data_IF_978486391038
#
_entry.id   IF_978486391038
#
_cell.length_a   1.000
_cell.length_b   1.000
_cell.length_c   1.000
_cell.angle_alpha   90.00
_cell.angle_beta   90.00
_cell.angle_gamma   90.00
#
_symmetry.space_group_name_H-M   'P 1'
#
loop_
_entity.id
_entity.type
_entity.pdbx_description
1 polymer ?
#
# COMPACT_ATOMS: atom_id res chain seq x y z
N UNK A 1 10.72 18.46 -10.59
CA UNK A 1 9.24 18.09 -9.76
C UNK A 1 9.96 16.95 -9.17
N UNK A 2 10.13 16.47 -7.55
CA UNK A 2 9.70 15.25 -7.32
C UNK A 2 8.73 14.38 -7.16
N UNK A 3 8.96 13.59 -7.74
CA UNK A 3 8.00 12.13 -7.83
C UNK A 3 7.82 11.30 -6.69
N UNK A 4 7.05 11.27 -5.57
CA UNK A 4 6.75 10.44 -4.27
C UNK A 4 5.65 8.93 -5.06
N UNK A 5 6.28 8.21 -5.09
CA UNK A 5 5.84 6.62 -5.20
C UNK A 5 5.88 5.66 -3.93
N UNK A 6 4.76 5.55 -3.23
CA UNK A 6 4.58 4.57 -2.24
C UNK A 6 5.07 2.97 -2.77
N UNK A 7 5.98 2.64 -2.11
CA UNK A 7 5.87 1.05 -2.51
C UNK A 7 5.65 0.25 -1.10
N UNK A 8 4.86 -0.97 -2.02
CA UNK A 8 5.21 -1.81 -0.87
C UNK A 8 6.61 -2.76 0.08
N UNK A 9 6.94 -2.82 1.22
CA UNK A 9 7.96 -3.26 1.39
C UNK A 9 7.89 -4.85 0.91
N UNK A 10 7.25 -5.61 1.40
CA UNK A 10 6.93 -6.91 1.19
C UNK A 10 5.31 -7.52 1.09
N UNK A 11 4.97 -7.83 -0.27
CA UNK A 11 3.80 -8.21 -0.57
C UNK A 11 3.12 -9.36 0.96
N UNK A 12 4.43 -10.25 0.82
CA UNK A 12 3.81 -11.41 1.69
C UNK A 12 3.16 -10.74 3.29
N UNK A 13 4.33 -9.51 3.64
CA UNK A 13 4.07 -9.21 4.99
C UNK A 13 2.48 -8.62 4.80
N UNK A 14 2.40 -7.98 3.30
CA UNK A 14 1.43 -7.03 4.03
C UNK A 14 -0.11 -8.30 3.61
N UNK A 15 0.05 -9.51 2.97
CA UNK A 15 -1.28 -10.40 2.74
C UNK A 15 -1.14 -10.72 4.35
N UNK A 16 -0.33 -11.20 4.63
CA UNK A 16 -0.04 -11.61 6.46
C UNK A 16 -1.05 -10.98 7.08
N UNK A 17 -0.73 -9.57 7.28
CA UNK A 17 -1.49 -8.66 7.93
C UNK A 17 -2.82 -8.85 7.87
N UNK A 18 -3.56 -8.42 6.41
CA UNK A 18 -4.70 -8.81 5.93
C UNK A 18 -5.39 -9.91 6.38
N UNK A 19 -5.07 -11.12 6.36
CA UNK A 19 -5.16 -12.61 6.82
C UNK A 19 -4.84 -12.50 7.97
N UNK A 20 -4.11 -11.98 9.36
CA UNK A 20 -4.32 -11.67 10.49
C UNK A 20 -5.36 -10.71 10.88
N UNK A 21 -5.81 -9.77 9.94
CA UNK A 21 -7.20 -9.48 10.43
C UNK A 21 -8.34 -9.71 10.30
N UNK A 22 -8.64 -10.90 9.70
CA UNK A 22 -9.76 -11.77 9.19
C UNK A 22 -10.43 -11.24 8.24
N UNK A 23 -9.89 -10.41 7.03
CA UNK A 23 -10.31 -9.62 5.96
C UNK A 23 -10.41 -10.18 4.91
N UNK A 24 -10.95 -10.07 4.02
CA UNK A 24 -10.88 -10.67 2.87
C UNK A 24 -10.38 -9.21 1.97
N UNK A 25 -10.03 -9.49 0.52
CA UNK A 25 -9.35 -7.96 -0.19
C UNK A 25 -10.80 -7.11 -0.33
N UNK A 26 -12.25 -7.63 -0.67
CA UNK A 26 -12.93 -6.80 -0.77
C UNK A 26 -13.07 -5.69 0.65
N UNK A 27 -13.25 -6.52 1.55
CA UNK A 27 -13.49 -6.05 2.91
C UNK A 27 -12.03 -5.00 3.04
N UNK A 28 -11.55 -5.74 2.50
CA UNK A 28 -9.69 -4.35 3.04
C UNK A 28 -10.47 -3.48 2.19
N UNK A 29 -10.54 -3.46 0.80
CA UNK A 29 -10.77 -2.64 -0.09
C UNK A 29 -12.34 -1.53 -0.03
N UNK A 30 -13.01 -2.07 0.59
CA UNK A 30 -14.27 -0.79 1.69
C UNK A 30 -13.51 -0.08 2.75
N UNK A 31 -12.70 -0.78 3.42
CA UNK A 31 -11.93 -0.10 4.62
C UNK A 31 -10.71 0.92 4.23
N UNK A 32 -10.22 0.62 3.22
CA UNK A 32 -9.50 1.78 2.54
C UNK A 32 -9.58 2.71 1.35
N UNK A 33 -10.95 2.44 1.42
CA UNK A 33 -11.74 3.50 0.45
C UNK A 33 -11.44 3.34 -1.36
N UNK A 34 -11.33 2.26 -1.84
CA UNK A 34 -10.45 2.02 -3.11
C UNK A 34 -11.32 0.94 -3.35
N UNK A 35 -11.50 0.86 -4.76
CA UNK A 35 -11.53 -0.61 -5.38
C UNK A 35 -10.92 -2.14 -5.27
N UNK A 36 -11.26 -3.12 -5.18
CA UNK A 36 -11.14 -4.74 -4.59
C UNK A 36 -9.95 -4.29 -6.11
N UNK A 37 -10.47 -4.06 -7.62
CA UNK A 37 -9.39 -4.61 -8.62
C UNK A 37 -7.87 -3.75 -7.79
N UNK A 38 -7.92 -2.41 -7.40
CA UNK A 38 -6.98 -1.98 -6.71
C UNK A 38 -6.07 -2.90 -5.82
N UNK A 39 -6.87 -3.14 -4.94
CA UNK A 39 -6.10 -4.17 -3.45
C UNK A 39 -5.72 -5.41 -4.98
N UNK A 40 -6.73 -5.77 -5.44
CA UNK A 40 -5.89 -6.97 -5.97
C UNK A 40 -4.75 -6.74 -6.79
N UNK A 41 -4.34 -5.63 -7.70
CA UNK A 41 -3.34 -5.24 -8.67
C UNK A 41 -2.19 -4.97 -7.32
N UNK A 42 -2.59 -4.28 -6.28
CA UNK A 42 -1.35 -4.02 -5.39
C UNK A 42 -0.35 -4.89 -4.78
N UNK A 43 -1.30 -6.19 -4.89
CA UNK A 43 -0.68 -7.59 -3.69
C UNK A 43 -0.43 -8.16 -5.23
N UNK A 44 -0.85 -8.22 -6.31
CA UNK A 44 0.07 -8.71 -7.50
C UNK A 44 1.37 -7.88 -7.90
N UNK A 45 1.66 -6.54 -6.89
CA UNK A 45 2.84 -6.18 -7.24
C UNK A 45 2.60 -5.36 -8.82
N UNK A 46 1.72 -5.01 -9.21
CA UNK A 46 1.65 -4.53 -10.66
C UNK A 46 0.73 -3.31 -10.19
N UNK A 47 0.97 -2.55 -9.36
CA UNK A 47 0.55 -1.21 -8.94
C UNK A 47 0.89 -1.03 -7.84
N UNK A 48 1.12 0.47 -7.54
CA UNK A 48 1.39 0.91 -6.11
C UNK A 48 0.45 1.78 -5.68
N UNK A 49 0.11 1.37 -4.61
CA UNK A 49 -0.93 2.38 -4.31
C UNK A 49 -0.28 3.55 -3.89
N UNK A 50 -1.65 5.14 -3.60
CA UNK A 50 -1.36 5.85 -3.58
C UNK A 50 -1.25 6.67 -2.12
N UNK A 51 -0.56 7.58 -2.36
CA UNK A 51 -0.56 7.66 -0.51
C UNK A 51 -1.80 7.86 0.18
N UNK A 52 -2.57 7.82 0.18
CA UNK A 52 -3.52 8.20 0.58
C UNK A 52 -4.28 6.53 0.87
N UNK A 53 -4.46 5.93 -0.32
CA UNK A 53 -4.88 4.16 0.07
C UNK A 53 -3.80 3.96 0.86
N UNK A 54 -2.59 4.15 0.69
CA UNK A 54 -1.95 3.25 1.30
C UNK A 54 -1.63 3.80 2.87
N UNK A 55 -2.28 5.29 3.55
CA UNK A 55 -2.66 5.56 4.79
C UNK A 55 -4.18 4.77 5.11
N UNK A 56 -4.78 4.18 4.34
CA UNK A 56 -6.01 3.80 3.95
C UNK A 56 -5.67 2.73 4.87
N UNK A 57 -4.85 1.97 4.24
CA UNK A 57 -5.25 0.57 3.96
C UNK A 57 -3.92 0.47 5.94
N UNK A 58 -3.23 1.16 6.04
CA UNK A 58 -2.57 0.87 7.43
C UNK A 58 -3.66 1.38 8.23
N UNK A 59 -4.66 2.38 8.04
CA UNK A 59 -5.35 2.54 9.60
C UNK A 59 -6.12 1.05 9.59
N UNK A 60 -6.61 0.60 8.66
CA UNK A 60 -7.39 -0.30 8.11
C UNK A 60 -6.83 -1.91 9.00
N UNK A 61 -5.50 -2.04 8.76
CA UNK A 61 -5.15 -2.92 8.99
C UNK A 61 -3.97 -2.62 10.72
N UNK A 62 -4.66 -1.42 11.41
CA UNK A 62 -3.85 -1.04 12.39
C UNK A 62 -2.69 -0.98 12.35
N UNK A 63 -2.12 -1.16 11.50
CA UNK A 63 0.02 -0.82 11.40
C UNK A 63 0.25 0.07 11.52
N UNK A 64 1.38 0.59 11.32
CA UNK A 64 2.54 1.49 10.93
C UNK A 64 2.47 1.64 9.23
N UNK A 65 2.36 2.91 9.29
CA UNK A 65 2.92 2.61 7.12
C UNK A 65 4.29 2.49 7.06
N UNK A 66 5.64 2.97 8.01
CA UNK A 66 6.10 2.17 7.67
C UNK A 66 7.00 0.87 7.80
N UNK A 67 6.15 -0.11 8.37
CA UNK A 67 5.80 -1.51 8.33
C UNK A 67 5.56 -2.36 7.40
N UNK A 68 4.88 -1.38 6.29
CA UNK A 68 4.49 -2.09 5.19
C UNK A 68 5.13 -1.53 3.97
N UNK A 69 4.63 0.26 3.64
CA UNK A 69 5.17 0.35 2.88
C UNK A 69 6.53 1.51 2.99
N UNK A 70 7.23 2.26 2.00
CA UNK A 70 8.32 3.23 2.00
C UNK A 70 7.92 4.16 1.25
N UNK A 71 8.60 4.98 1.08
CA UNK A 71 8.48 5.99 0.12
C UNK A 71 9.72 6.47 -0.81
N UNK A 72 9.62 6.39 -1.79
CA UNK A 72 10.80 6.42 -2.71
C UNK A 72 10.58 7.78 -3.57
N UNK A 73 11.37 8.69 -3.37
CA UNK A 73 11.71 9.78 -3.67
C UNK A 73 12.15 9.74 -4.84
N UNK A 74 11.76 10.05 -6.03
CA UNK A 74 12.55 10.16 -7.32
C UNK A 74 13.19 11.41 -7.99
N UNK A 75 13.78 12.32 -6.81
CA UNK A 75 13.91 13.67 -7.49
C UNK A 75 15.12 13.93 -7.38
N UNK A 76 16.12 12.91 -7.20
CA UNK A 76 17.71 12.72 -6.68
C UNK A 76 18.03 12.20 -8.12
N UNK A 77 17.33 12.09 -9.08
CA UNK A 77 17.46 11.91 -10.50
C UNK A 77 18.34 12.83 -11.31
N UNK A 78 17.56 14.38 -10.73
CA UNK A 78 17.71 15.14 -11.37
C UNK A 78 19.26 15.74 -10.04
N UNK A 79 19.80 15.47 -10.12
CA UNK A 79 20.08 15.65 -9.23
C UNK A 79 21.43 16.22 -9.56
N UNK A 80 21.25 16.77 -9.67
CA UNK A 80 21.97 15.89 -9.94
C UNK A 80 22.50 16.37 -10.19
#
# INVERSE_FOLDING_TARGET
>A
MANRTVLVKDIDLLIEQIVKKGFSYRKLAEKANCSQTQISLILKGERNPSPENAINICKALECKFDDIFFINLDDKSNQK
#
